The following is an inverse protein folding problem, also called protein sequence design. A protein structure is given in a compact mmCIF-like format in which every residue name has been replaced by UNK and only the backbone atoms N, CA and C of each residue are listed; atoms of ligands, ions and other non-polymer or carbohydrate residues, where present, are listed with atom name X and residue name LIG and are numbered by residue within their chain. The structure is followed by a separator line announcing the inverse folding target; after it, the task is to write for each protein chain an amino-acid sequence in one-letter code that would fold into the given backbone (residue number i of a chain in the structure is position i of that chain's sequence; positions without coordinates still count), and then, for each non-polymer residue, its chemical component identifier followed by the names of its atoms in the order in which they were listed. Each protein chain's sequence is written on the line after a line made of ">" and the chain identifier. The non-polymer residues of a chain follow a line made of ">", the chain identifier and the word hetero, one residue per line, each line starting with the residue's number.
data_IF_015279213617
#
_entry.id   IF_015279213617
#
_cell.length_a   1.000
_cell.length_b   1.000
_cell.length_c   1.000
_cell.angle_alpha   90.00
_cell.angle_beta   90.00
_cell.angle_gamma   90.00
#
_symmetry.space_group_name_H-M   'P 1'
#
loop_
_entity.id
_entity.type
_entity.pdbx_description
1 polymer ?
#
# COMPACT_ATOMS: atom_id res chain seq x y z
N UNK A 1 -9.87 5.94 -3.47
CA UNK A 1 -8.58 4.50 -4.06
C UNK A 1 -7.64 4.42 -5.35
N UNK A 2 -6.95 3.94 -5.77
CA UNK A 2 -5.51 4.06 -6.74
C UNK A 2 -5.14 5.32 -7.37
N UNK A 3 -5.15 6.32 -5.36
CA UNK A 3 -4.99 7.33 -6.19
C UNK A 3 -5.77 8.11 -7.08
N UNK A 4 -6.59 8.11 -7.52
CA UNK A 4 -7.69 9.09 -7.94
C UNK A 4 -8.31 10.17 -7.11
N UNK A 5 -7.98 11.37 -7.62
CA UNK A 5 -7.91 12.60 -7.02
C UNK A 5 -6.99 12.84 -5.98
N UNK A 6 -5.93 12.31 -5.85
CA UNK A 6 -4.87 12.28 -5.22
C UNK A 6 -4.24 13.87 -5.56
N UNK A 7 -3.94 14.91 -4.94
CA UNK A 7 -2.97 15.52 -5.55
C UNK A 7 -2.02 16.59 -4.56
N UNK A 8 -0.62 16.19 -4.76
CA UNK A 8 0.46 16.57 -3.90
C UNK A 8 0.48 18.01 -4.36
N UNK A 9 0.71 18.83 -2.96
CA UNK A 9 0.66 20.25 -2.63
C UNK A 9 2.32 20.82 -1.97
N UNK A 10 3.13 21.43 -3.65
CA UNK A 10 4.03 21.79 -2.39
C UNK A 10 3.95 23.41 -2.14
N UNK A 11 5.08 24.19 -1.46
CA UNK A 11 5.41 25.43 -0.98
C UNK A 11 4.86 26.55 -2.57
N UNK A 12 4.37 26.99 -2.80
CA UNK A 12 4.51 27.67 -3.72
C UNK A 12 3.31 27.00 -5.46
N UNK A 13 2.70 26.17 -4.87
CA UNK A 13 1.98 25.34 -5.79
C UNK A 13 0.72 26.58 -5.81
N UNK A 14 -0.14 26.42 -7.13
CA UNK A 14 -1.09 27.37 -7.20
C UNK A 14 -2.75 26.26 -6.69
N UNK A 15 -3.14 26.62 -5.60
CA UNK A 15 -4.29 26.15 -4.69
C UNK A 15 -5.51 26.61 -5.00
N UNK A 16 -5.93 27.29 -5.85
CA UNK A 16 -7.23 28.04 -6.70
C UNK A 16 -8.16 26.97 -7.09
N UNK A 17 -7.25 26.11 -8.10
CA UNK A 17 -8.46 24.80 -8.41
C UNK A 17 -9.04 23.70 -7.55
N UNK A 18 -8.55 23.74 -6.16
CA UNK A 18 -9.40 23.76 -4.92
C UNK A 18 -9.92 24.02 -4.81
N UNK A 19 -10.63 25.15 -5.30
CA UNK A 19 -11.77 26.20 -4.81
C UNK A 19 -13.00 26.77 -5.86
N UNK A 20 -12.48 25.90 -6.98
CA UNK A 20 -12.78 26.11 -8.01
C UNK A 20 -14.52 25.73 -8.82
N UNK A 21 -15.75 26.26 -8.88
CA UNK A 21 -16.83 26.00 -8.90
C UNK A 21 -16.74 24.63 -10.25
N UNK A 22 -17.58 23.50 -9.67
CA UNK A 22 -16.95 22.34 -11.05
C UNK A 22 -16.11 21.11 -10.20
N UNK A 23 -15.58 21.40 -9.19
CA UNK A 23 -14.35 20.65 -7.72
C UNK A 23 -15.38 19.04 -8.12
N UNK A 24 -14.84 18.38 -8.85
CA UNK A 24 -15.33 17.05 -9.04
C UNK A 24 -15.43 15.85 -7.80
N UNK A 25 -14.89 16.22 -6.30
CA UNK A 25 -14.45 15.61 -5.33
C UNK A 25 -15.84 15.67 -4.22
N UNK A 26 -16.76 16.59 -4.64
CA UNK A 26 -17.54 17.20 -3.50
C UNK A 26 -16.96 18.19 -2.62
N UNK A 27 -17.79 18.22 -1.65
CA UNK A 27 -17.39 19.67 -0.35
C UNK A 27 -16.50 19.57 0.47
N UNK A 28 -15.65 18.01 0.60
CA UNK A 28 -15.01 17.93 1.49
C UNK A 28 -13.31 17.31 1.16
N UNK A 29 -12.46 17.81 1.58
CA UNK A 29 -11.37 17.25 1.03
C UNK A 29 -10.41 16.91 2.13
N UNK A 30 -9.17 15.84 2.07
CA UNK A 30 -8.63 15.17 3.13
C UNK A 30 -7.22 15.70 2.80
N UNK A 31 -6.55 16.59 3.81
CA UNK A 31 -5.56 17.05 3.61
C UNK A 31 -4.59 16.32 5.11
N UNK A 32 -3.72 15.87 4.18
CA UNK A 32 -2.44 15.32 4.71
C UNK A 32 -0.97 15.52 4.89
N UNK A 33 -0.38 15.74 5.37
CA UNK A 33 1.24 15.79 5.22
C UNK A 33 2.02 15.07 4.18
N UNK A 34 2.44 15.57 3.28
CA UNK A 34 3.04 15.06 2.82
C UNK A 34 4.73 14.48 3.51
N UNK A 35 5.22 12.31 3.14
CA UNK A 35 5.89 12.47 3.37
C UNK A 35 7.14 12.35 2.56
N UNK A 36 8.42 12.96 2.21
CA UNK A 36 9.49 12.45 1.37
C UNK A 36 9.93 11.17 2.01
N UNK A 37 10.28 10.39 0.61
CA UNK A 37 11.27 9.61 1.19
C UNK A 37 10.75 7.83 0.55
N UNK A 38 11.10 6.92 0.87
CA UNK A 38 11.12 5.46 0.34
C UNK A 38 9.59 5.21 0.65
N UNK A 39 8.79 4.03 -0.57
CA UNK A 39 7.37 3.78 -0.18
C UNK A 39 7.52 2.38 -0.24
N UNK A 40 7.18 1.89 0.92
CA UNK A 40 7.14 -0.07 1.39
C UNK A 40 5.72 -0.13 1.30
N UNK A 41 5.60 -1.31 1.45
CA UNK A 41 4.08 -2.33 1.06
C UNK A 41 4.81 -3.54 1.78
N UNK A 42 3.14 -3.82 2.65
CA UNK A 42 3.71 -5.16 3.22
C UNK A 42 2.14 -5.97 3.57
N UNK A 43 1.91 -6.76 2.81
CA UNK A 43 0.93 -8.01 2.91
C UNK A 43 0.98 -8.11 4.29
N UNK A 44 -0.69 -8.92 4.23
CA UNK A 44 -0.93 -9.65 5.78
C UNK A 44 -1.90 -11.06 5.03
N UNK A 45 -1.67 -12.09 5.68
CA UNK A 45 -2.32 -13.55 5.57
C UNK A 45 -3.11 -13.88 6.89
N UNK A 46 -3.98 -13.57 7.62
CA UNK A 46 -4.44 -14.26 8.59
C UNK A 46 -3.67 -13.01 10.19
N UNK A 47 -3.14 -14.07 10.66
CA UNK A 47 -1.87 -13.44 11.46
C UNK A 47 -0.73 -13.67 11.23
N UNK A 48 -0.19 -13.71 9.77
CA UNK A 48 1.36 -13.02 9.80
C UNK A 48 1.42 -12.27 8.53
N UNK A 49 2.18 -11.60 8.74
CA UNK A 49 2.82 -10.40 7.54
C UNK A 49 3.55 -11.45 6.99
N UNK A 50 3.48 -11.26 5.41
CA UNK A 50 4.58 -12.21 4.57
C UNK A 50 5.82 -11.52 4.17
N UNK A 51 5.79 -10.58 3.64
CA UNK A 51 7.29 -9.75 3.31
C UNK A 51 6.91 -8.41 3.07
N UNK A 52 7.78 -7.31 3.45
CA UNK A 52 8.22 -6.18 2.89
C UNK A 52 8.66 -5.79 1.43
N UNK A 53 7.50 -5.14 0.50
CA UNK A 53 8.17 -4.55 -0.96
C UNK A 53 8.72 -3.33 -0.81
N UNK A 54 9.42 -2.92 -2.02
CA UNK A 54 9.62 -1.63 -1.80
C UNK A 54 9.42 -0.57 -3.22
N UNK A 55 8.57 -0.20 -2.82
CA UNK A 55 7.59 1.05 -4.76
C UNK A 55 8.83 1.51 -4.77
N UNK A 56 9.78 1.49 -6.22
CA UNK A 56 10.46 2.48 -6.85
C UNK A 56 9.33 3.11 -7.90
N UNK A 57 9.01 4.23 -7.80
CA UNK A 57 9.11 5.14 -9.32
C UNK A 57 9.69 6.55 -9.82
N UNK A 58 9.96 6.71 -10.87
CA UNK A 58 10.49 7.86 -10.98
C UNK A 58 9.76 9.00 -11.39
N UNK A 59 8.35 8.47 -11.18
CA UNK A 59 7.25 10.11 -11.34
C UNK A 59 7.26 10.39 -9.17
N UNK A 60 8.16 10.12 -8.41
CA UNK A 60 8.06 10.43 -7.38
C UNK A 60 6.56 10.37 -5.79
N UNK A 61 5.74 9.52 -7.02
CA UNK A 61 4.79 9.14 -6.47
C UNK A 61 3.97 8.17 -7.31
N UNK A 62 3.29 7.02 -5.95
CA UNK A 62 2.94 6.03 -6.54
C UNK A 62 1.08 6.26 -7.13
N UNK A 63 1.49 6.67 -8.18
CA UNK A 63 -0.14 7.75 -8.67
C UNK A 63 -0.99 6.36 -9.20
N UNK A 64 -1.80 6.44 -10.22
CA UNK A 64 -2.63 5.27 -10.92
C UNK A 64 -1.89 4.92 -12.15
N UNK A 65 -1.09 5.91 -12.71
CA UNK A 65 -0.28 5.16 -13.77
C UNK A 65 0.84 4.42 -13.44
N UNK A 66 1.33 4.87 -12.55
CA UNK A 66 2.39 3.98 -11.86
C UNK A 66 2.00 2.71 -11.08
N UNK A 67 1.15 2.59 -10.92
CA UNK A 67 0.27 1.58 -10.31
C UNK A 67 0.03 0.56 -11.53
N UNK A 68 -0.36 1.28 -12.59
CA UNK A 68 -1.30 0.20 -13.93
C UNK A 68 -0.67 -0.20 -15.59
N UNK A 69 0.22 1.43 -15.33
CA UNK A 69 1.32 1.01 -16.78
C UNK A 69 2.30 0.78 -16.50
N UNK A 70 2.94 -0.62 -17.70
CA UNK A 70 3.92 -1.74 -17.53
C UNK A 70 4.76 -0.75 -17.57
N UNK A 71 5.81 -0.25 -16.98
CA UNK A 71 7.14 0.13 -16.26
C UNK A 71 6.78 1.14 -15.56
N UNK A 72 5.53 1.50 -15.29
CA UNK A 72 5.26 2.53 -14.43
C UNK A 72 6.02 2.51 -12.82
N UNK A 73 6.41 1.59 -12.09
CA UNK A 73 7.20 1.23 -10.84
C UNK A 73 7.48 0.21 -11.14
N UNK A 74 9.00 0.41 -10.27
CA UNK A 74 9.67 -1.61 -10.00
C UNK A 74 9.19 -1.53 -8.99
N UNK A 75 9.34 -3.07 -8.28
CA UNK A 75 9.00 -3.65 -7.40
C UNK A 75 10.15 -4.34 -6.54
N UNK A 76 10.90 -4.22 -5.55
CA UNK A 76 12.47 -4.48 -4.65
C UNK A 76 11.57 -5.41 -3.75
N UNK A 77 11.36 -7.07 -3.77
CA UNK A 77 11.58 -7.86 -2.99
C UNK A 77 12.39 -8.80 -2.29
N UNK A 78 13.01 -9.01 -1.30
CA UNK A 78 11.99 -8.22 0.15
C UNK A 78 12.82 -6.82 -0.22
N UNK A 79 12.64 -5.87 0.34
CA UNK A 79 13.23 -4.53 0.12
C UNK A 79 14.47 -4.41 0.61
N UNK A 80 15.40 -3.38 0.27
CA UNK A 80 16.91 -3.46 0.46
C UNK A 80 16.91 -2.27 1.30
N UNK A 81 16.78 -3.24 2.97
CA UNK A 81 16.99 -2.26 4.35
C UNK A 81 17.59 -2.71 5.08
N UNK A 82 17.95 -2.35 6.29
CA UNK A 82 18.04 -2.51 7.36
C UNK A 82 17.33 -4.05 8.05
N UNK A 83 17.76 -4.94 8.62
CA UNK A 83 16.60 -5.88 9.00
C UNK A 83 15.78 -5.22 10.55
N UNK A 84 15.91 -3.88 11.03
CA UNK A 84 15.11 -3.67 12.20
C UNK A 84 14.14 -3.33 11.94
N UNK A 85 14.27 -2.39 10.38
CA UNK A 85 13.69 -1.27 9.93
C UNK A 85 12.71 -2.69 9.06
N UNK A 86 13.38 -3.42 8.14
CA UNK A 86 12.27 -4.35 8.22
C UNK A 86 11.03 -5.05 8.68
N UNK A 87 11.78 -5.77 9.96
CA UNK A 87 10.91 -6.07 10.86
C UNK A 87 10.23 -5.18 11.64
N UNK A 88 9.79 -3.86 11.68
CA UNK A 88 9.03 -2.73 12.05
C UNK A 88 8.52 -2.72 11.25
N UNK A 89 8.64 -2.70 9.97
CA UNK A 89 6.96 -2.34 8.78
C UNK A 89 6.62 -4.03 9.08
N UNK A 90 7.25 -4.79 9.03
CA UNK A 90 6.19 -5.96 9.24
C UNK A 90 5.43 -6.23 10.48
N UNK A 91 6.04 -5.57 11.60
CA UNK A 91 5.18 -5.65 12.92
C UNK A 91 4.12 -4.11 12.64
N UNK A 92 4.56 -3.70 12.01
CA UNK A 92 3.22 -2.52 11.90
C UNK A 92 1.61 -2.94 10.80
N UNK A 93 2.43 -3.77 9.79
CA UNK A 93 1.49 -4.11 8.98
C UNK A 93 0.62 -5.17 9.83
N UNK A 94 0.93 -5.70 10.15
CA UNK A 94 0.12 -6.71 11.41
C UNK A 94 -0.30 -6.11 12.48
N UNK A 95 0.12 -5.05 13.04
CA UNK A 95 -0.73 -4.72 14.09
C UNK A 95 -2.16 -3.68 13.25
N UNK A 96 -1.45 -2.89 12.21
CA UNK A 96 -2.74 -2.45 11.61
C UNK A 96 -4.03 -3.34 11.09
N UNK A 97 -4.01 -4.43 10.76
CA UNK A 97 -4.28 -5.45 10.27
C UNK A 97 -5.68 -5.72 10.83
N UNK A 98 -4.91 -6.48 12.30
CA UNK A 98 -5.44 -6.30 13.95
C UNK A 98 -6.31 -5.33 14.09
N UNK A 99 -5.48 -4.26 14.30
CA UNK A 99 -6.48 -3.26 14.96
C UNK A 99 -7.85 -2.55 14.41
N UNK A 100 -8.18 -3.04 12.99
CA UNK A 100 -8.61 -2.79 11.70
C UNK A 100 -9.98 -3.64 11.98
N UNK A 101 -9.53 -5.00 12.52
CA UNK A 101 -10.37 -6.03 12.98
C UNK A 101 -10.28 -6.90 11.54
N UNK A 102 -8.94 -6.50 10.54
CA UNK A 102 -8.99 -7.57 9.24
C UNK A 102 -9.30 -8.87 9.49
N UNK A 103 -9.89 -9.84 8.37
CA UNK A 103 -10.00 -11.30 8.22
C UNK A 103 -9.13 -11.34 6.73
N UNK A 104 -8.65 -12.80 6.54
CA UNK A 104 -8.25 -13.04 5.57
C UNK A 104 -6.73 -12.32 5.31
N UNK A 105 -6.96 -11.40 4.05
CA UNK A 105 -5.72 -10.77 3.28
C UNK A 105 -5.89 -9.31 3.52
N UNK A 106 -5.20 -8.55 3.69
CA UNK A 106 -4.67 -7.03 3.76
C UNK A 106 -3.67 -6.80 3.03
N UNK A 107 -3.15 -5.70 2.77
CA UNK A 107 -1.86 -5.28 2.59
C UNK A 107 -1.97 -3.32 3.28
N UNK A 108 -0.79 -3.26 3.72
CA UNK A 108 -0.37 -1.92 4.60
C UNK A 108 0.83 -1.31 3.66
N UNK A 109 0.67 -0.17 3.37
CA UNK A 109 1.02 0.94 2.75
C UNK A 109 1.75 2.62 3.33
N UNK A 110 3.07 2.49 3.22
CA UNK A 110 3.95 3.17 4.13
C UNK A 110 4.79 4.27 3.31
N UNK A 111 5.45 4.94 4.02
CA UNK A 111 6.23 6.01 4.02
C UNK A 111 7.24 5.95 5.02
N UNK A 112 8.70 6.08 4.51
CA UNK A 112 10.01 6.30 5.56
C UNK A 112 10.70 7.47 5.07
N UNK A 113 10.87 8.33 5.62
CA UNK A 113 11.32 9.87 5.32
C UNK A 113 12.66 9.59 6.09
N UNK A 114 13.33 8.08 6.13
CA UNK A 114 14.72 8.28 6.79
C UNK A 114 14.88 8.04 8.35
N UNK A 115 13.55 8.64 9.14
CA UNK A 115 13.72 8.27 10.39
C UNK A 115 12.93 7.49 11.12
N UNK A 116 11.49 8.12 10.34
CA UNK A 116 10.18 7.67 10.50
C UNK A 116 8.89 7.14 9.78
N UNK A 117 8.78 5.98 10.18
CA UNK A 117 7.82 5.24 9.40
C UNK A 117 5.76 5.77 9.52
N UNK A 118 5.69 6.06 8.66
CA UNK A 118 4.31 6.70 8.51
C UNK A 118 3.38 5.56 7.96
N UNK A 119 2.16 5.00 8.25
CA UNK A 119 1.03 4.22 7.38
C UNK A 119 0.80 5.17 6.98
N UNK A 120 0.49 4.54 5.41
CA UNK A 120 -1.08 5.65 4.60
C UNK A 120 -1.78 4.91 4.94
N UNK A 121 -2.04 3.95 4.20
CA UNK A 121 -3.75 3.25 4.17
C UNK A 121 -3.22 1.62 4.20
N UNK A 122 -4.48 0.72 4.89
CA UNK A 122 -5.03 -0.38 4.65
C UNK A 122 -5.90 -1.08 3.89
N UNK A 123 -5.41 -1.99 2.56
CA UNK A 123 -5.91 -2.11 1.67
C UNK A 123 -6.22 -3.06 2.13
N UNK A 124 -8.11 -3.59 2.33
CA UNK A 124 -8.88 -4.79 2.43
C UNK A 124 -9.12 -5.65 1.10
N UNK A 125 -9.09 -5.06 0.37
CA UNK A 125 -9.90 -5.58 -1.15
C UNK A 125 -8.17 -5.74 -1.82
N UNK A 126 -7.43 -5.89 -1.74
CA UNK A 126 -5.56 -5.76 -2.61
C UNK A 126 -5.90 -6.51 -4.09
N UNK A 127 -5.24 -5.67 -5.11
CA UNK A 127 -5.28 -6.45 -6.19
C UNK A 127 -4.65 -8.24 -6.04
N UNK A 128 -5.09 -8.99 -7.44
CA UNK A 128 -4.91 -9.98 -7.38
C UNK A 128 -4.71 -10.93 -8.58
N UNK A 129 -3.97 -10.11 -9.61
CA UNK A 129 -3.67 -10.06 -10.63
C UNK A 129 -2.10 -11.09 -10.41
N UNK A 130 -1.43 -11.21 -11.82
CA UNK A 130 -0.30 -12.15 -11.45
C UNK A 130 0.79 -11.09 -10.95
N UNK A 131 0.57 -9.70 -11.39
CA UNK A 131 1.80 -8.52 -10.85
C UNK A 131 1.04 -7.67 -9.71
N UNK A 132 -0.06 -8.56 -9.02
CA UNK A 132 -0.12 -7.20 -7.76
C UNK A 132 0.90 -7.90 -6.53
N UNK A 133 1.05 -7.08 -5.62
CA UNK A 133 1.99 -7.05 -4.77
C UNK A 133 1.99 -7.87 -3.42
N UNK A 134 0.82 -8.55 -3.84
CA UNK A 134 0.29 -9.69 -2.37
C UNK A 134 0.78 -11.43 -3.31
N UNK A 135 0.60 -11.35 -4.57
CA UNK A 135 0.69 -12.52 -4.98
C UNK A 135 2.49 -12.49 -5.18
N UNK A 136 3.12 -11.76 -5.29
CA UNK A 136 4.58 -11.38 -5.02
C UNK A 136 5.11 -11.67 -3.89
N UNK A 137 4.42 -11.13 -2.97
CA UNK A 137 5.14 -11.34 -1.35
C UNK A 137 4.52 -12.77 -1.28
N UNK A 138 3.03 -13.28 -1.38
CA UNK A 138 3.34 -14.52 -0.38
C UNK A 138 4.37 -15.84 -1.89
N UNK A 139 4.32 -15.26 -3.07
CA UNK A 139 5.45 -16.30 -4.10
C UNK A 139 7.13 -15.98 -3.45
N UNK A 140 6.96 -14.87 -2.80
CA UNK A 140 8.74 -15.00 -1.99
C UNK A 140 8.89 -15.99 -0.80
N UNK A 141 7.53 -15.90 -0.33
CA UNK A 141 7.50 -16.87 1.10
C UNK A 141 6.97 -18.01 0.62
N UNK A 142 6.89 -18.65 -0.52
CA UNK A 142 7.07 -19.92 -1.24
C UNK A 142 5.28 -20.41 -0.90
N UNK A 143 4.68 -19.56 -1.10
CA UNK A 143 3.24 -19.64 -1.18
C UNK A 143 2.49 -19.20 -2.40
N UNK A 144 2.39 -20.64 -3.29
CA UNK A 144 1.86 -19.96 -4.43
C UNK A 144 0.79 -19.37 -4.98
N UNK A 145 0.37 -18.78 -5.83
CA UNK A 145 -0.56 -18.30 -6.09
C UNK A 145 -1.80 -18.96 -5.71
N UNK A 146 -2.10 -20.16 -6.54
CA UNK A 146 -3.23 -21.60 -5.65
C UNK A 146 -3.05 -21.44 -4.46
N UNK A 147 -2.38 -21.86 -3.94
CA UNK A 147 -2.35 -21.69 -2.13
C UNK A 147 -2.71 -20.88 -1.49
N UNK A 148 -2.40 -19.45 -2.43
CA UNK A 148 -3.10 -18.51 -1.82
C UNK A 148 -4.49 -18.36 -1.69
N UNK A 149 -5.47 -18.25 -2.93
CA UNK A 149 -6.61 -18.47 -3.51
C UNK A 149 -7.14 -19.50 -2.25
N UNK A 150 -6.72 -21.18 -2.25
CA UNK A 150 -7.64 -21.40 -1.63
C UNK A 150 -7.46 -21.15 -0.20
N UNK A 151 -6.27 -20.52 0.33
CA UNK A 151 -6.74 -20.00 1.66
C UNK A 151 -7.36 -19.15 2.00
N UNK A 152 -7.72 -18.15 1.16
CA UNK A 152 -8.97 -17.28 0.81
C UNK A 152 -9.95 -17.81 1.03
N UNK A 153 -10.42 -18.50 0.00
CA UNK A 153 -11.39 -19.34 0.00
C UNK A 153 -11.82 -20.12 0.77
N UNK A 154 -11.23 -20.64 1.75
CA UNK A 154 -11.52 -21.68 3.04
C UNK A 154 -11.36 -20.73 3.82
N UNK A 155 -11.23 -19.80 4.32
CA UNK A 155 -10.90 -18.77 5.47
C UNK A 155 -11.82 -17.66 5.61
N UNK A 156 -12.89 -17.80 4.08
CA UNK A 156 -13.62 -16.74 4.00
C UNK A 156 -14.85 -16.84 4.96
N UNK A 157 -15.45 -15.81 5.64
CA UNK A 157 -16.43 -16.05 6.59
C UNK A 157 -17.08 -14.62 6.93
N UNK A 158 -18.36 -14.78 6.90
CA UNK A 158 -19.27 -13.73 6.49
C UNK A 158 -19.70 -13.29 8.16
N UNK A 159 -19.73 -11.79 8.90
CA UNK A 159 -20.36 -11.50 9.88
C UNK A 159 -21.45 -12.30 10.25
N UNK A 160 -22.30 -12.86 11.46
CA UNK A 160 -23.81 -13.68 11.79
C UNK A 160 -24.39 -12.59 12.07
#
# INVERSE_FOLDING_TARGET
>A
GSSVGVHIVRSGDNTERFSEPGWPFGTYVMVEKYIEGREFTAAVIGDRALAVTEIITDRGFYDYDAKYVEGGSTHVIPADIDQGLYDEIMRLALLAHQSLGCRGVSRADFRYDGKEIYILEVNTQPGLTPTSLIPEQAAHVNISFNELITWMVDNAKCDA
#
